data_IF_503824886400
#
_entry.id   IF_503824886400
#
_cell.length_a   1.000
_cell.length_b   1.000
_cell.length_c   1.000
_cell.angle_alpha   90.00
_cell.angle_beta   90.00
_cell.angle_gamma   90.00
#
_symmetry.space_group_name_H-M   'P 1'
#
loop_
_entity.id
_entity.type
_entity.pdbx_description
1 polymer ?
#
# COMPACT_ATOMS: atom_id res chain seq x y z
N UNK A 1 9.59 9.36 -31.03
CA UNK A 1 9.44 9.66 -29.28
C UNK A 1 10.62 9.37 -28.43
N UNK A 2 10.83 10.66 -27.66
CA UNK A 2 12.27 10.73 -26.77
C UNK A 2 11.21 9.52 -25.82
N UNK A 3 11.46 8.80 -25.24
CA UNK A 3 11.42 7.61 -24.40
C UNK A 3 11.63 8.65 -22.89
N UNK A 4 10.96 8.17 -21.77
CA UNK A 4 11.35 9.08 -20.50
C UNK A 4 11.11 7.57 -19.43
N UNK A 5 12.46 7.79 -18.58
CA UNK A 5 12.84 7.07 -17.50
C UNK A 5 12.06 7.71 -16.08
N UNK A 6 11.30 8.40 -16.40
CA UNK A 6 10.16 9.01 -15.28
C UNK A 6 8.83 7.82 -14.82
N UNK A 7 8.58 6.74 -14.20
CA UNK A 7 7.88 6.18 -13.70
C UNK A 7 6.85 6.71 -12.97
N UNK A 8 7.16 8.04 -11.92
CA UNK A 8 6.02 8.81 -11.53
C UNK A 8 4.74 9.10 -11.98
N UNK A 9 4.67 9.76 -13.32
CA UNK A 9 3.63 9.92 -13.81
C UNK A 9 2.50 8.75 -13.51
N UNK A 10 2.98 7.89 -14.19
CA UNK A 10 2.11 6.39 -14.34
C UNK A 10 1.82 6.00 -12.92
N UNK A 11 2.70 5.95 -11.95
CA UNK A 11 1.75 5.28 -10.32
C UNK A 11 0.81 6.52 -10.11
N UNK A 12 1.15 8.07 -10.62
CA UNK A 12 0.14 8.84 -9.87
C UNK A 12 -1.31 8.82 -10.52
N UNK A 13 -1.33 8.67 -12.12
CA UNK A 13 -2.50 8.04 -12.96
C UNK A 13 -3.40 6.50 -12.34
N UNK A 14 -2.18 5.77 -11.93
CA UNK A 14 -2.81 4.24 -11.54
C UNK A 14 -3.41 4.55 -9.77
N UNK A 15 -2.76 5.01 -9.31
CA UNK A 15 -3.10 5.20 -8.02
C UNK A 15 -4.63 6.08 -7.84
N UNK A 16 -4.41 7.42 -8.83
CA UNK A 16 -5.65 7.93 -8.41
C UNK A 16 -7.07 7.25 -8.94
N UNK A 17 -7.08 7.03 -9.99
CA UNK A 17 -7.64 6.36 -10.56
C UNK A 17 -8.45 4.80 -9.58
N UNK A 18 -7.74 4.21 -9.13
CA UNK A 18 -7.50 3.12 -8.22
C UNK A 18 -8.45 3.42 -7.06
N UNK A 19 -8.04 4.99 -6.46
CA UNK A 19 -8.75 5.55 -5.00
C UNK A 19 -9.62 6.10 -5.24
N UNK A 20 -9.78 6.94 -6.38
CA UNK A 20 -10.60 7.13 -6.37
C UNK A 20 -12.36 5.85 -6.47
N UNK A 21 -11.90 4.99 -7.26
CA UNK A 21 -13.18 3.76 -7.20
C UNK A 21 -13.34 3.01 -6.14
N UNK A 22 -12.15 2.83 -5.07
CA UNK A 22 -11.99 1.93 -3.81
C UNK A 22 -13.51 2.35 -2.92
N UNK A 23 -13.54 3.08 -2.30
CA UNK A 23 -14.50 3.86 -1.55
C UNK A 23 -16.14 3.82 -2.55
N UNK A 24 -16.45 4.14 -3.38
CA UNK A 24 -17.42 4.14 -4.14
C UNK A 24 -18.21 2.94 -4.50
N UNK A 25 -16.92 1.78 -5.07
CA UNK A 25 -17.26 0.38 -5.11
C UNK A 25 -18.16 -0.47 -3.50
N UNK A 26 -17.33 0.14 -2.37
CA UNK A 26 -17.98 0.00 -1.37
C UNK A 26 -19.62 0.65 -1.04
N UNK A 27 -19.67 1.98 -1.10
CA UNK A 27 -21.01 2.60 -1.09
C UNK A 27 -21.77 2.19 -2.36
N UNK A 28 -21.24 1.69 -3.38
CA UNK A 28 -21.96 1.05 -4.80
C UNK A 28 -22.81 -0.19 -4.11
N UNK A 29 -22.33 -1.01 -3.52
CA UNK A 29 -22.59 -2.44 -2.78
C UNK A 29 -23.60 -2.22 -1.71
N UNK A 30 -22.86 -1.30 -0.45
CA UNK A 30 -24.01 -0.76 0.16
C UNK A 30 -25.57 -0.52 -0.27
N UNK A 31 -25.62 0.56 -1.34
CA UNK A 31 -26.67 1.13 -1.70
C UNK A 31 -27.47 0.05 -2.25
N UNK A 32 -27.04 -1.15 -3.16
CA UNK A 32 -27.51 -2.26 -4.10
C UNK A 32 -28.19 -3.43 -2.69
N UNK A 33 -27.55 -3.46 -1.99
CA UNK A 33 -27.80 -4.35 -0.76
C UNK A 33 -29.42 -3.86 0.01
N UNK A 34 -29.26 -2.28 0.28
CA UNK A 34 -30.17 -1.84 0.53
C UNK A 34 -31.53 -1.50 0.05
N UNK A 35 -31.40 -1.55 -1.55
CA UNK A 35 -32.55 -1.86 -2.66
C UNK A 35 -32.89 -3.05 -2.66
N UNK A 36 -32.24 -4.39 -2.72
CA UNK A 36 -32.54 -5.43 -2.44
C UNK A 36 -33.23 -6.19 -1.70
N UNK A 37 -32.92 -6.14 0.02
CA UNK A 37 -33.65 -5.68 0.72
C UNK A 37 -35.15 -5.58 1.11
N UNK A 38 -34.56 -4.04 0.87
CA UNK A 38 -36.27 -3.16 1.01
C UNK A 38 -36.83 -2.38 0.48
N UNK A 39 -36.59 -2.96 -1.17
CA UNK A 39 -37.15 -2.26 -2.63
C UNK A 39 -37.72 -0.78 -2.15
N UNK A 40 -36.30 -0.17 -1.36
CA UNK A 40 -36.78 1.64 -1.52
C UNK A 40 -35.18 2.06 -1.97
N UNK A 41 -35.17 2.73 -2.40
CA UNK A 41 -33.89 4.21 -2.56
C UNK A 41 -33.58 4.66 -1.16
N UNK A 42 -31.95 4.42 -1.01
CA UNK A 42 -31.62 4.87 0.43
C UNK A 42 -31.37 6.50 0.42
N UNK A 43 -31.52 6.70 1.10
CA UNK A 43 -32.08 8.15 1.60
C UNK A 43 -30.66 8.27 2.83
N UNK A 44 -30.11 9.06 2.51
CA UNK A 44 -28.94 9.30 3.68
C UNK A 44 -29.53 10.27 4.45
N UNK A 45 -30.11 10.43 5.98
CA UNK A 45 -30.12 11.65 6.54
C UNK A 45 -28.64 11.94 7.08
N UNK A 46 -27.91 12.98 6.73
CA UNK A 46 -26.79 13.67 6.60
C UNK A 46 -26.34 14.60 7.66
N UNK A 47 -27.45 14.20 8.68
CA UNK A 47 -27.58 15.42 9.92
C UNK A 47 -27.20 15.18 12.00
N UNK A 48 -27.21 13.82 11.68
CA UNK A 48 -27.25 13.63 12.98
C UNK A 48 -25.75 12.87 13.14
N UNK A 49 -25.11 13.34 14.53
CA UNK A 49 -23.96 12.50 15.01
C UNK A 49 -23.93 11.04 14.93
N UNK A 50 -23.24 10.01 14.81
CA UNK A 50 -23.27 8.55 15.41
C UNK A 50 -23.72 8.43 17.01
N UNK A 51 -23.30 9.25 17.45
CA UNK A 51 -23.74 9.05 19.06
C UNK A 51 -25.60 10.16 19.47
N UNK A 52 -25.98 10.48 18.66
CA UNK A 52 -27.20 10.86 18.44
C UNK A 52 -28.28 10.49 18.16
N UNK A 53 -27.57 9.00 17.46
CA UNK A 53 -28.99 8.25 16.35
C UNK A 53 -29.61 7.85 17.86
N UNK A 54 -31.02 7.24 18.05
CA UNK A 54 -31.88 6.63 18.50
C UNK A 54 -31.77 5.08 18.13
N UNK A 55 -31.00 3.98 18.90
CA UNK A 55 -30.58 3.00 18.62
C UNK A 55 -31.39 2.01 18.52
N UNK A 56 -33.03 2.73 19.27
CA UNK A 56 -33.73 1.51 18.80
C UNK A 56 -34.66 2.30 17.62
N UNK A 57 -34.34 2.85 16.78
CA UNK A 57 -35.55 3.50 15.60
C UNK A 57 -35.18 2.53 14.80
N UNK A 58 -36.25 2.05 14.02
CA UNK A 58 -36.34 0.63 12.85
C UNK A 58 -35.21 1.00 11.70
N UNK A 59 -35.37 2.72 11.43
CA UNK A 59 -34.31 3.00 10.35
C UNK A 59 -32.86 2.32 10.31
N UNK A 60 -32.43 2.81 12.46
CA UNK A 60 -31.22 2.06 12.49
C UNK A 60 -31.22 1.18 12.66
N UNK A 61 -31.94 -0.11 12.82
CA UNK A 61 -31.86 -1.14 13.01
C UNK A 61 -31.30 -1.51 11.65
N UNK A 62 -32.06 -1.29 10.27
CA UNK A 62 -32.17 -1.75 8.98
C UNK A 62 -30.78 -1.21 8.70
N UNK A 63 -30.38 -0.43 8.49
CA UNK A 63 -28.63 0.72 8.47
C UNK A 63 -28.11 0.06 9.09
N UNK A 64 -27.95 -0.78 9.95
CA UNK A 64 -26.80 -1.84 10.90
C UNK A 64 -26.85 -3.38 10.39
N UNK A 65 -28.12 -3.46 9.77
CA UNK A 65 -27.83 -5.15 9.28
C UNK A 65 -27.47 -5.19 7.71
N UNK A 66 -27.75 -4.18 7.33
CA UNK A 66 -27.55 -3.84 5.30
C UNK A 66 -25.63 -3.91 5.98
N UNK A 67 -25.25 -2.61 6.57
CA UNK A 67 -24.05 -2.33 6.99
C UNK A 67 -23.01 -4.06 7.20
N UNK A 68 -23.70 -4.55 8.32
CA UNK A 68 -23.23 -5.86 8.15
C UNK A 68 -22.88 -6.98 7.51
N UNK A 69 -23.97 -6.66 6.54
CA UNK A 69 -24.19 -8.03 5.11
C UNK A 69 -23.47 -7.13 4.32
N UNK A 70 -23.12 -5.86 3.79
CA UNK A 70 -22.59 -5.00 3.42
C UNK A 70 -20.79 -5.51 3.34
N UNK A 71 -20.52 -5.32 5.10
CA UNK A 71 -19.09 -5.94 5.15
C UNK A 71 -18.38 -6.81 5.27
N UNK A 72 -19.52 -8.40 5.50
CA UNK A 72 -19.18 -9.44 5.04
C UNK A 72 -19.06 -9.65 3.60
N UNK A 73 -19.67 -9.03 2.91
CA UNK A 73 -19.98 -8.78 1.28
C UNK A 73 -18.55 -8.49 0.84
N UNK A 74 -17.97 -7.64 1.02
CA UNK A 74 -16.56 -6.43 0.82
C UNK A 74 -15.76 -7.54 1.17
N UNK A 75 -15.67 -7.99 2.48
CA UNK A 75 -14.97 -9.09 3.06
C UNK A 75 -14.00 -10.27 1.91
N UNK A 76 -15.32 -10.81 1.94
CA UNK A 76 -15.44 -11.92 0.51
C UNK A 76 -14.81 -11.50 -0.79
N UNK A 77 -15.42 -10.46 -0.92
CA UNK A 77 -14.77 -9.60 -2.34
C UNK A 77 -13.61 -9.31 -2.38
N UNK A 78 -12.66 -9.14 -1.19
CA UNK A 78 -11.17 -9.07 -1.54
C UNK A 78 -10.27 -9.65 -1.29
N UNK A 79 -10.94 -10.81 0.06
CA UNK A 79 -10.19 -12.56 -0.40
C UNK A 79 -10.53 -13.04 -1.58
N UNK A 80 -11.78 -13.33 -2.41
CA UNK A 80 -11.54 -13.50 -3.66
C UNK A 80 -10.33 -12.82 -5.06
N UNK A 81 -10.13 -11.71 -5.05
CA UNK A 81 -9.35 -10.84 -5.64
C UNK A 81 -7.47 -11.14 -5.07
N UNK A 82 -7.69 -11.05 -3.55
CA UNK A 82 -6.38 -10.38 -3.23
C UNK A 82 -5.38 -12.02 -3.26
N UNK A 83 -6.61 -13.65 -3.00
CA UNK A 83 -5.62 -14.68 -3.44
C UNK A 83 -4.97 -15.09 -4.49
N UNK A 84 -5.54 -14.64 -5.59
CA UNK A 84 -5.02 -15.00 -6.78
C UNK A 84 -3.87 -13.74 -7.37
N UNK A 85 -4.16 -12.76 -6.77
CA UNK A 85 -3.21 -11.11 -6.89
C UNK A 85 -2.09 -11.52 -6.53
N UNK A 86 -1.95 -11.95 -4.90
CA UNK A 86 -0.71 -12.62 -4.80
C UNK A 86 0.29 -13.31 -5.15
N UNK A 87 -0.40 -14.51 -5.76
CA UNK A 87 0.44 -15.38 -6.47
C UNK A 87 1.12 -14.84 -7.85
N UNK A 88 0.16 -13.99 -8.63
CA UNK A 88 0.82 -12.88 -9.52
C UNK A 88 1.52 -12.08 -9.14
N UNK A 89 1.49 -11.39 -8.70
CA UNK A 89 2.59 -10.07 -7.89
C UNK A 89 4.36 -11.19 -7.33
N UNK A 90 4.14 -12.06 -6.79
CA UNK A 90 5.06 -12.74 -6.63
C UNK A 90 6.14 -13.51 -7.97
N UNK A 91 4.90 -14.03 -8.42
CA UNK A 91 5.52 -14.44 -9.97
C UNK A 91 5.87 -12.85 -11.26
N UNK A 92 5.01 -12.50 -11.01
CA UNK A 92 5.34 -11.21 -11.58
C UNK A 92 6.44 -10.07 -11.79
N UNK A 93 6.43 -10.16 -10.46
CA UNK A 93 7.73 -9.32 -9.75
C UNK A 93 8.89 -9.55 -9.56
N UNK A 94 8.63 -10.55 -9.25
CA UNK A 94 10.24 -11.73 -9.33
C UNK A 94 10.71 -11.92 -10.43
N UNK A 95 9.82 -12.08 -11.19
CA UNK A 95 10.22 -12.28 -12.86
C UNK A 95 11.14 -10.99 -13.36
N UNK A 96 10.63 -9.82 -13.51
CA UNK A 96 10.16 -9.02 -13.75
C UNK A 96 12.04 -8.29 -14.39
N UNK A 97 12.93 -8.88 -14.27
CA UNK A 97 14.29 -8.91 -14.08
C UNK A 97 14.33 -9.42 -15.14
N UNK A 98 13.47 -10.42 -15.76
CA UNK A 98 14.18 -11.29 -17.18
C UNK A 98 13.17 -10.77 -18.00
N UNK A 99 11.89 -10.27 -17.51
CA UNK A 99 11.01 -9.97 -18.44
C UNK A 99 10.45 -8.92 -19.06
N UNK A 100 11.31 -8.23 -18.19
CA UNK A 100 11.13 -6.50 -18.22
C UNK A 100 9.64 -6.25 -16.97
N UNK A 101 10.28 -5.11 -16.77
CA UNK A 101 9.79 -4.37 -15.44
C UNK A 101 8.37 -3.29 -16.35
N UNK A 102 8.03 -3.12 -17.29
CA UNK A 102 6.85 -2.74 -17.90
C UNK A 102 6.07 -3.54 -17.59
N UNK A 103 5.80 -5.32 -17.51
CA UNK A 103 5.05 -5.87 -17.50
C UNK A 103 4.35 -6.15 -16.06
N UNK A 104 5.13 -5.56 -15.13
CA UNK A 104 4.35 -5.43 -14.06
C UNK A 104 3.68 -4.08 -13.84
N UNK A 105 3.62 -3.32 -14.39
CA UNK A 105 2.67 -1.89 -14.59
C UNK A 105 1.61 -2.11 -15.34
N UNK A 106 1.73 -2.57 -16.48
CA UNK A 106 1.18 -2.62 -17.15
C UNK A 106 -0.49 -3.69 -17.24
N UNK A 107 -0.02 -5.16 -16.79
CA UNK A 107 -1.15 -6.01 -16.52
C UNK A 107 -2.00 -5.58 -15.41
N UNK A 108 -1.40 -5.08 -13.81
CA UNK A 108 -2.11 -4.38 -13.30
C UNK A 108 -3.39 -3.21 -13.53
N UNK A 109 -2.80 -2.60 -14.26
CA UNK A 109 -3.25 -1.33 -14.71
C UNK A 109 -4.61 -1.83 -16.04
N UNK A 110 -4.56 -3.22 -16.44
CA UNK A 110 -5.23 -4.01 -17.68
C UNK A 110 -6.44 -4.28 -16.51
N UNK A 111 -6.19 -5.16 -15.95
CA UNK A 111 -6.77 -5.83 -14.26
C UNK A 111 -8.11 -4.58 -13.57
N UNK A 112 -7.48 -3.04 -13.65
CA UNK A 112 -8.09 -2.01 -13.07
C UNK A 112 -9.11 -1.64 -14.15
N UNK A 113 -8.60 -1.81 -15.58
CA UNK A 113 -9.56 -1.66 -16.43
C UNK A 113 -10.85 -1.81 -16.51
N UNK A 114 -10.63 -3.81 -16.77
CA UNK A 114 -11.75 -4.65 -16.71
C UNK A 114 -12.65 -4.22 -15.58
N UNK A 115 -11.67 -4.25 -14.30
CA UNK A 115 -12.66 -3.95 -13.18
C UNK A 115 -13.89 -2.86 -13.47
N UNK A 116 -13.28 -1.55 -13.64
CA UNK A 116 -13.92 -0.53 -14.35
C UNK A 116 -14.74 -0.33 -15.18
N UNK A 117 -14.10 -1.35 -16.22
CA UNK A 117 -15.21 -1.17 -16.91
C UNK A 117 -16.81 -2.40 -16.93
N UNK A 118 -16.27 -3.48 -16.17
CA UNK A 118 -17.41 -4.30 -15.41
C UNK A 118 -18.13 -3.43 -14.63
N UNK A 119 -18.14 -2.55 -13.45
CA UNK A 119 -18.51 -1.72 -12.70
C UNK A 119 -19.29 -0.88 -13.19
N UNK A 120 -18.71 -0.21 -14.35
CA UNK A 120 -19.68 0.55 -15.36
C UNK A 120 -20.93 -0.31 -15.72
N UNK A 121 -21.02 -1.54 -16.00
CA UNK A 121 -22.03 -2.07 -16.82
C UNK A 121 -22.60 -2.70 -15.85
N UNK A 122 -21.97 -3.20 -14.36
CA UNK A 122 -22.61 -3.83 -13.52
C UNK A 122 -24.08 -2.30 -13.28
N UNK A 123 -23.36 -1.41 -12.86
CA UNK A 123 -24.36 -0.06 -12.52
C UNK A 123 -25.06 0.11 -13.41
N UNK A 124 -24.86 0.19 -14.49
CA UNK A 124 -25.90 0.73 -15.51
C UNK A 124 -27.24 -0.64 -15.84
N UNK A 125 -27.00 -2.10 -15.96
CA UNK A 125 -27.79 -2.59 -16.06
C UNK A 125 -28.10 -3.03 -14.94
N UNK A 126 -28.10 -2.43 -13.82
CA UNK A 126 -28.35 -3.43 -12.52
C UNK A 126 -28.10 -4.29 -12.22
N UNK A 127 -27.31 -5.10 -12.31
CA UNK A 127 -26.96 -6.58 -12.66
C UNK A 127 -27.06 -7.07 -11.22
N UNK A 128 -26.90 -8.40 -10.94
CA UNK A 128 -26.87 -8.96 -9.44
C UNK A 128 -24.75 -8.97 -9.28
N UNK A 129 -24.97 -8.68 -7.79
CA UNK A 129 -24.11 -7.96 -6.97
C UNK A 129 -23.06 -9.30 -7.16
N UNK A 130 -23.45 -10.58 -6.82
CA UNK A 130 -22.63 -11.70 -7.04
C UNK A 130 -21.80 -11.80 -8.50
N UNK A 131 -21.63 -10.71 -9.82
CA UNK A 131 -21.11 -10.48 -10.43
C UNK A 131 -19.56 -10.21 -10.03
N UNK A 132 -19.68 -9.45 -9.40
CA UNK A 132 -18.78 -8.79 -8.64
C UNK A 132 -17.64 -9.66 -8.72
N UNK A 133 -17.97 -10.85 -7.60
CA UNK A 133 -16.85 -12.51 -7.31
C UNK A 133 -15.90 -12.74 -8.70
N UNK A 134 -16.73 -12.84 -9.39
CA UNK A 134 -16.37 -13.31 -11.08
C UNK A 134 -15.33 -11.93 -11.18
N UNK A 135 -15.78 -10.60 -11.41
CA UNK A 135 -14.96 -9.62 -11.71
C UNK A 135 -13.56 -9.35 -10.49
N UNK A 136 -13.71 -9.80 -9.55
CA UNK A 136 -12.57 -9.64 -8.64
C UNK A 136 -11.77 -11.13 -8.82
N UNK A 137 -12.08 -12.25 -9.09
CA UNK A 137 -11.07 -13.23 -9.27
C UNK A 137 -10.40 -13.28 -10.53
N UNK A 138 -11.20 -12.55 -11.28
CA UNK A 138 -10.05 -12.13 -12.83
C UNK A 138 -9.37 -11.37 -12.51
N UNK A 139 -9.43 -9.97 -11.99
CA UNK A 139 -8.76 -9.03 -11.96
C UNK A 139 -7.64 -9.50 -11.12
N UNK A 140 -7.48 -10.18 -10.17
CA UNK A 140 -6.51 -10.75 -9.38
C UNK A 140 -5.79 -11.36 -10.26
N UNK A 141 -6.08 -12.35 -11.64
CA UNK A 141 -5.04 -12.62 -11.94
C UNK A 141 -4.54 -11.84 -13.14
N UNK A 142 -4.47 -10.78 -13.45
CA UNK A 142 -4.07 -9.35 -13.36
C UNK A 142 -2.61 -8.92 -12.64
N UNK A 143 -2.90 -9.19 -11.10
CA UNK A 143 -2.13 -8.71 -9.92
C UNK A 143 -2.98 -7.52 -9.77
N UNK A 144 -2.57 -6.71 -8.39
CA UNK A 144 -3.02 -5.74 -7.94
C UNK A 144 -2.19 -4.72 -7.74
N UNK A 145 -2.52 -3.81 -6.80
CA UNK A 145 -1.90 -2.47 -6.67
C UNK A 145 -0.78 -2.73 -5.86
N UNK A 146 -0.43 -4.31 -5.31
CA UNK A 146 0.81 -4.70 -4.94
C UNK A 146 1.96 -4.79 -6.43
N UNK A 147 1.25 -5.59 -7.37
CA UNK A 147 2.65 -6.13 -8.35
C UNK A 147 2.67 -4.87 -8.88
N UNK A 148 1.73 -3.79 -9.00
CA UNK A 148 2.20 -2.36 -9.57
C UNK A 148 3.42 -1.73 -8.71
N UNK A 149 3.17 -1.33 -7.62
CA UNK A 149 3.89 -0.86 -6.80
C UNK A 149 5.49 -1.42 -6.75
N UNK A 150 5.14 -3.28 -6.35
CA UNK A 150 6.37 -3.93 -6.51
C UNK A 150 6.99 -3.94 -7.72
N UNK A 151 6.53 -3.50 -9.08
CA UNK A 151 7.22 -3.37 -10.28
C UNK A 151 7.44 -1.98 -10.26
N UNK A 152 7.17 -0.72 -9.64
CA UNK A 152 7.38 0.61 -9.64
C UNK A 152 8.54 0.76 -8.94
N UNK A 153 8.87 -0.13 -7.97
CA UNK A 153 10.23 0.05 -7.11
C UNK A 153 10.97 -0.24 -7.35
N UNK A 154 10.68 -1.71 -8.35
CA UNK A 154 11.81 -2.72 -8.71
C UNK A 154 12.43 -1.44 -10.25
N UNK A 155 11.61 -0.95 -11.26
CA UNK A 155 11.42 0.06 -12.02
C UNK A 155 12.43 1.60 -11.50
N UNK A 156 12.44 2.00 -10.22
CA UNK A 156 12.90 2.85 -9.78
C UNK A 156 14.77 2.20 -9.36
N UNK A 157 14.81 1.18 -8.72
CA UNK A 157 15.73 0.40 -8.05
C UNK A 157 16.72 0.12 -9.02
N UNK A 158 16.28 -0.41 -10.79
CA UNK A 158 17.46 -0.21 -11.75
C UNK A 158 17.75 1.03 -12.07
N UNK A 159 16.71 2.16 -12.25
CA UNK A 159 17.21 3.26 -12.75
C UNK A 159 18.48 4.10 -11.94
N UNK A 160 18.16 4.46 -10.79
CA UNK A 160 19.01 4.95 -9.94
C UNK A 160 20.33 4.31 -9.52
N UNK A 161 21.18 4.99 -10.05
CA UNK A 161 22.71 4.73 -9.34
C UNK A 161 23.17 5.38 -8.18
N UNK A 162 23.01 6.27 -7.68
CA UNK A 162 22.91 7.14 -6.84
C UNK A 162 22.32 5.97 -5.72
N UNK A 163 22.01 5.73 -4.37
CA UNK A 163 21.83 5.23 -3.01
C UNK A 163 20.63 6.57 -2.75
N UNK A 164 21.38 7.97 -2.13
CA UNK A 164 20.55 8.95 -2.05
C UNK A 164 19.13 8.97 -2.99
N UNK A 165 19.78 9.05 -4.32
CA UNK A 165 18.13 9.13 -5.21
C UNK A 165 17.39 8.32 -5.05
N UNK A 166 17.69 7.40 -5.34
CA UNK A 166 17.22 5.89 -5.03
C UNK A 166 16.08 6.13 -3.66
N UNK A 167 16.59 6.19 -2.54
CA UNK A 167 15.84 6.65 -1.81
C UNK A 167 14.68 7.52 -1.78
N UNK A 168 15.53 8.81 -2.26
CA UNK A 168 14.62 10.22 -2.54
C UNK A 168 13.34 9.60 -3.48
N UNK A 169 13.45 8.70 -4.25
CA UNK A 169 12.33 8.50 -5.32
C UNK A 169 11.36 7.62 -5.14
N UNK A 170 11.86 6.58 -3.81
CA UNK A 170 11.23 5.61 -3.37
C UNK A 170 10.06 6.16 -2.58
N UNK A 171 10.05 7.73 -1.88
CA UNK A 171 10.18 7.73 -0.92
C UNK A 171 9.14 9.34 -1.68
N UNK A 172 9.22 9.25 -2.69
CA UNK A 172 7.86 10.03 -3.90
C UNK A 172 6.97 9.33 -4.43
N UNK A 173 7.88 7.99 -4.17
CA UNK A 173 6.79 7.26 -4.83
C UNK A 173 5.18 6.91 -3.82
N UNK A 174 5.95 6.82 -1.98
CA UNK A 174 5.09 6.85 -1.24
C UNK A 174 4.03 8.11 -0.60
N UNK A 175 4.73 9.42 -0.95
CA UNK A 175 4.13 10.18 -1.10
C UNK A 175 3.17 10.78 -2.27
N UNK A 176 3.16 10.01 -3.17
CA UNK A 176 2.48 10.21 -4.43
C UNK A 176 1.07 8.91 -3.59
N UNK A 177 1.44 7.80 -3.14
CA UNK A 177 -0.10 7.04 -2.72
C UNK A 177 -0.30 8.19 -1.63
N UNK A 178 -0.12 8.60 -0.38
CA UNK A 178 -0.20 9.07 0.62
C UNK A 178 -1.50 10.44 0.02
N UNK A 179 -0.63 11.16 -0.39
CA UNK A 179 -1.56 12.19 -0.76
C UNK A 179 -2.65 12.11 -1.93
N UNK A 180 -2.69 11.32 -3.17
CA UNK A 180 -3.00 11.39 -4.33
C UNK A 180 -3.97 10.52 -3.91
N UNK A 181 -4.04 9.54 -2.78
CA UNK A 181 -4.90 8.84 -2.65
C UNK A 181 -6.10 9.44 -1.38
N UNK A 182 -5.60 10.67 -0.67
CA UNK A 182 -6.23 11.19 0.12
C UNK A 182 -7.24 12.34 -1.23
N UNK A 183 -6.49 12.92 -2.01
CA UNK A 183 -7.70 14.01 -3.01
C UNK A 183 -8.15 12.87 -3.73
N UNK A 184 -8.35 11.78 -4.45
CA UNK A 184 -8.70 10.90 -4.82
C UNK A 184 -10.22 10.77 -3.81
N UNK A 185 -10.00 10.20 -2.93
CA UNK A 185 -10.90 9.68 -2.21
C UNK A 185 -11.96 11.04 -1.44
N UNK A 186 -11.48 12.10 -1.36
CA UNK A 186 -12.33 13.60 -1.43
C UNK A 186 -12.66 13.90 -2.45
N UNK A 187 -12.52 13.65 -3.16
CA UNK A 187 -13.01 13.95 -4.91
C UNK A 187 -14.12 12.89 -4.86
N UNK A 188 -13.48 11.65 -4.53
CA UNK A 188 -14.99 10.60 -4.83
C UNK A 188 -16.81 11.08 -4.71
N UNK A 189 -16.84 11.47 -3.71
CA UNK A 189 -17.51 11.77 -3.14
C UNK A 189 -18.36 13.32 -4.51
N UNK A 190 -17.59 14.27 -4.45
CA UNK A 190 -18.07 15.35 -5.55
C UNK A 190 -18.15 14.74 -7.10
N UNK A 191 -17.87 13.39 -7.31
CA UNK A 191 -18.03 13.01 -8.92
C UNK A 191 -19.03 12.01 -8.53
N UNK A 192 -19.35 11.64 -7.28
CA UNK A 192 -20.82 10.73 -7.03
C UNK A 192 -22.02 11.67 -6.93
N UNK A 193 -21.93 12.76 -6.30
CA UNK A 193 -23.15 13.78 -6.38
C UNK A 193 -22.99 14.20 -7.94
N UNK A 194 -22.52 14.50 -8.61
CA UNK A 194 -22.32 15.11 -9.83
C UNK A 194 -22.34 14.15 -11.20
N UNK A 195 -22.04 12.97 -10.99
CA UNK A 195 -22.04 12.36 -12.53
C UNK A 195 -22.83 10.97 -12.01
N UNK A 196 -22.68 10.88 -10.98
CA UNK A 196 -23.10 9.13 -10.38
C UNK A 196 -21.92 7.89 -10.35
N UNK A 197 -22.86 7.15 -10.13
CA UNK A 197 -21.41 5.77 -10.31
C UNK A 197 -20.98 5.51 -11.50
N UNK A 198 -22.11 4.70 -12.42
CA UNK A 198 -21.51 4.90 -13.48
C UNK A 198 -20.67 5.53 -14.56
N UNK A 199 -20.64 6.65 -14.41
CA UNK A 199 -19.66 7.71 -15.26
C UNK A 199 -18.75 8.26 -14.38
N UNK A 200 -18.81 7.74 -13.37
CA UNK A 200 -17.56 7.65 -12.16
C UNK A 200 -16.35 6.45 -12.77
N UNK A 201 -16.83 5.10 -12.60
CA UNK A 201 -16.34 4.74 -13.17
C UNK A 201 -16.09 4.18 -14.35
N UNK A 202 -16.38 4.54 -15.45
CA UNK A 202 -15.89 5.17 -16.96
C UNK A 202 -14.84 6.28 -16.86
N UNK A 203 -14.83 7.02 -15.96
CA UNK A 203 -13.88 7.69 -15.60
C UNK A 203 -12.51 7.62 -15.00
N UNK A 204 -12.61 6.66 -14.37
CA UNK A 204 -11.86 6.16 -13.67
C UNK A 204 -11.21 4.86 -14.59
N UNK A 205 -12.02 4.30 -15.54
CA UNK A 205 -11.58 3.31 -16.58
C UNK A 205 -10.14 4.08 -17.54
N UNK A 206 -10.82 5.27 -18.11
CA UNK A 206 -10.12 5.98 -18.73
C UNK A 206 -9.48 6.62 -18.52
N UNK A 207 -8.42 7.08 -17.00
CA UNK A 207 -7.66 7.03 -17.14
C UNK A 207 -6.44 5.61 -16.61
N UNK A 208 -6.94 5.08 -16.37
CA UNK A 208 -6.65 3.36 -16.57
C UNK A 208 -5.72 3.18 -18.09
N UNK A 209 -7.00 3.64 -19.12
CA UNK A 209 -6.36 3.22 -20.52
C UNK A 209 -5.28 4.69 -21.10
N UNK A 210 -5.57 5.92 -20.42
CA UNK A 210 -4.60 6.88 -20.57
C UNK A 210 -2.98 6.34 -19.88
N UNK A 211 -3.21 5.40 -18.92
CA UNK A 211 -2.24 4.75 -18.27
C UNK A 211 -1.57 4.15 -18.56
N UNK A 212 -1.82 3.09 -19.49
CA UNK A 212 -1.64 1.91 -20.15
C UNK A 212 -0.70 2.30 -21.84
N UNK A 213 -1.29 3.21 -21.57
CA UNK A 213 -1.11 4.34 -23.63
C UNK A 213 0.25 4.85 -23.02
N UNK A 214 0.45 5.30 -21.73
CA UNK A 214 1.73 6.00 -21.27
C UNK A 214 2.79 5.10 -21.53
N UNK A 215 2.68 3.81 -20.34
CA UNK A 215 3.22 2.83 -20.10
C UNK A 215 4.07 2.41 -21.54
N UNK A 216 3.69 2.27 -22.44
CA UNK A 216 3.67 0.94 -23.74
C UNK A 216 4.29 2.36 -24.70
N UNK A 217 3.77 3.18 -24.57
CA UNK A 217 4.25 4.48 -25.96
C UNK A 217 6.00 5.53 -25.10
N UNK A 218 5.37 5.51 -24.37
CA UNK A 218 6.40 6.92 -23.08
C UNK A 218 7.59 6.51 -22.65
N UNK A 219 6.54 5.39 -21.81
CA UNK A 219 7.85 4.95 -20.77
C UNK A 219 9.12 4.00 -21.70
N UNK A 220 10.38 3.93 -21.37
CA UNK A 220 11.06 3.00 -21.63
C UNK A 220 11.65 2.04 -20.53
N UNK A 221 11.89 0.90 -21.36
CA UNK A 221 12.57 -0.65 -20.86
C UNK A 221 13.63 -0.61 -19.90
N UNK A 222 13.79 -0.96 -18.84
CA UNK A 222 15.00 -0.82 -18.13
C UNK A 222 16.39 -1.91 -18.02
N UNK A 223 15.21 -2.96 -18.74
CA UNK A 223 16.01 -4.49 -18.68
C UNK A 223 16.11 -4.57 -20.19
N UNK A 224 17.17 -4.83 -20.68
CA UNK A 224 17.29 -5.40 -21.60
C UNK A 224 16.73 -7.13 -22.12
N UNK A 225 15.55 -7.12 -22.70
CA UNK A 225 15.13 -8.40 -22.88
C UNK A 225 15.60 -9.14 -24.18
N UNK A 226 16.30 -8.83 -24.85
CA UNK A 226 17.56 -9.50 -25.83
C UNK A 226 18.17 -10.29 -25.67
N UNK A 227 18.70 -10.12 -24.35
CA UNK A 227 19.64 -11.58 -23.82
C UNK A 227 18.99 -12.24 -23.27
N UNK A 228 17.71 -12.63 -22.66
CA UNK A 228 17.14 -13.38 -21.98
C UNK A 228 16.12 -14.11 -23.30
N UNK A 229 15.58 -13.99 -24.02
CA UNK A 229 14.79 -14.37 -24.90
C UNK A 229 14.82 -15.90 -25.49
N UNK A 230 16.07 -16.66 -25.14
CA UNK A 230 16.54 -17.55 -25.59
C UNK A 230 16.08 -18.50 -24.20
N UNK A 231 15.45 -18.29 -23.29
CA UNK A 231 15.45 -19.22 -21.85
C UNK A 231 14.04 -18.65 -21.31
N UNK A 232 12.45 -18.33 -22.02
CA UNK A 232 11.67 -17.99 -21.43
C UNK A 232 10.96 -19.59 -21.35
N UNK A 233 10.92 -19.98 -19.88
CA UNK A 233 9.93 -20.95 -19.63
C UNK A 233 8.73 -21.52 -20.13
N UNK A 234 8.66 -22.55 -20.69
CA UNK A 234 7.78 -23.29 -21.73
C UNK A 234 6.57 -23.51 -21.05
N UNK A 235 6.55 -23.50 -19.68
CA UNK A 235 5.14 -23.65 -18.54
C UNK A 235 5.20 -22.71 -17.72
N UNK A 236 4.22 -22.76 -17.40
CA UNK A 236 3.57 -21.80 -16.24
C UNK A 236 4.14 -22.62 -14.44
N UNK A 237 4.17 -23.83 -14.51
CA UNK A 237 4.97 -24.84 -13.43
C UNK A 237 6.23 -24.64 -13.73
N UNK A 238 7.16 -24.30 -14.49
CA UNK A 238 8.77 -24.03 -14.78
C UNK A 238 8.82 -22.27 -14.07
N UNK A 239 7.77 -21.84 -14.61
CA UNK A 239 7.72 -20.25 -14.40
C UNK A 239 7.77 -20.30 -12.72
N UNK A 240 6.75 -20.76 -11.79
CA UNK A 240 6.44 -20.90 -9.98
C UNK A 240 7.97 -21.76 -9.79
N UNK A 241 8.62 -22.55 -10.41
CA UNK A 241 9.57 -22.92 -9.78
C UNK A 241 10.85 -22.39 -9.88
N UNK A 242 11.00 -21.49 -11.01
CA UNK A 242 12.17 -20.92 -11.39
C UNK A 242 12.16 -19.34 -10.28
N UNK A 243 10.97 -19.25 -10.01
CA UNK A 243 10.92 -17.95 -9.30
C UNK A 243 10.78 -17.93 -7.94
N UNK A 244 10.20 -19.12 -7.34
CA UNK A 244 10.49 -20.45 -5.80
C UNK A 244 12.51 -20.36 -5.67
N UNK A 245 13.16 -20.58 -6.83
CA UNK A 245 14.41 -21.10 -7.14
C UNK A 245 15.63 -20.06 -6.84
N UNK A 246 14.83 -18.84 -7.67
CA UNK A 246 15.70 -17.39 -7.39
C UNK A 246 15.20 -16.51 -6.12
N UNK A 247 14.45 -16.73 -5.22
CA UNK A 247 14.48 -16.55 -3.81
C UNK A 247 14.45 -17.29 -2.92
N UNK A 248 14.30 -18.49 -2.99
CA UNK A 248 15.41 -19.98 -2.54
C UNK A 248 16.97 -19.54 -2.79
N UNK A 249 17.46 -19.35 -3.81
CA UNK A 249 18.65 -18.59 -3.89
C UNK A 249 18.99 -17.55 -3.20
N UNK A 250 18.28 -16.68 -3.41
CA UNK A 250 18.45 -15.28 -2.54
C UNK A 250 19.15 -15.73 -1.23
N UNK A 251 18.15 -16.45 -0.59
CA UNK A 251 18.55 -16.64 1.01
C UNK A 251 19.32 -17.48 1.06
N UNK A 252 20.03 -18.82 0.21
CA UNK A 252 20.71 -19.82 0.06
C UNK A 252 22.32 -19.57 -0.18
N UNK A 253 22.48 -18.89 -1.20
CA UNK A 253 23.15 -18.55 -1.76
C UNK A 253 24.31 -17.41 -1.28
N UNK A 254 23.35 -16.24 -1.03
CA UNK A 254 23.96 -15.46 -0.20
C UNK A 254 24.87 -15.72 1.17
N UNK A 255 26.33 -14.64 1.22
CA UNK A 255 26.52 -14.95 2.38
C UNK A 255 26.26 -14.84 3.88
N UNK A 256 26.33 -15.24 4.24
CA UNK A 256 25.32 -15.90 6.01
C UNK A 256 25.83 -14.54 6.32
N UNK A 257 26.39 -12.84 6.60
CA UNK A 257 25.94 -11.80 6.71
C UNK A 257 25.09 -10.58 5.99
N UNK A 258 24.89 -11.06 4.30
CA UNK A 258 23.83 -10.72 3.66
C UNK A 258 22.51 -10.94 3.93
N UNK A 259 22.62 -12.72 3.97
CA UNK A 259 21.17 -12.83 4.07
C UNK A 259 20.59 -12.56 5.95
N UNK A 260 21.45 -12.49 6.77
CA UNK A 260 20.70 -12.30 8.32
C UNK A 260 20.19 -10.76 8.11
N UNK A 261 21.07 -9.68 7.17
CA UNK A 261 20.61 -8.49 7.04
C UNK A 261 19.50 -8.30 6.43
N UNK A 262 19.29 -9.31 5.47
CA UNK A 262 17.93 -8.96 4.30
C UNK A 262 16.80 -9.64 5.42
N UNK A 263 16.98 -10.92 6.42
CA UNK A 263 15.81 -11.50 7.35
C UNK A 263 15.88 -10.24 8.47
N UNK A 264 17.00 -9.65 8.71
CA UNK A 264 16.47 -9.05 9.68
C UNK A 264 16.09 -7.42 9.28
N UNK A 265 16.10 -6.80 8.23
CA UNK A 265 15.46 -6.08 7.67
C UNK A 265 14.13 -6.12 7.19
N UNK A 266 13.92 -7.33 6.83
CA UNK A 266 12.64 -7.66 6.16
C UNK A 266 11.22 -7.81 7.39
N UNK A 267 12.10 -8.23 8.36
CA UNK A 267 11.39 -9.02 9.89
C UNK A 267 10.88 -7.37 10.36
N UNK A 268 12.34 -6.12 10.70
CA UNK A 268 11.83 -4.77 11.02
C UNK A 268 10.76 -4.72 10.26
N UNK A 269 10.91 -4.33 8.81
CA UNK A 269 9.78 -3.93 7.72
C UNK A 269 8.25 -4.12 8.18
N UNK A 270 7.97 -5.88 8.17
CA UNK A 270 7.16 -6.21 8.52
C UNK A 270 6.37 -6.02 9.72
N UNK A 271 7.16 -6.05 10.97
CA UNK A 271 6.68 -5.92 12.29
C UNK A 271 6.03 -4.20 12.21
N UNK A 272 7.14 -3.08 11.60
CA UNK A 272 6.82 -1.54 11.64
C UNK A 272 5.41 -1.89 10.95
N UNK A 273 5.36 -2.10 9.50
CA UNK A 273 4.11 -1.85 8.90
C UNK A 273 2.71 -2.68 9.38
N UNK A 274 2.68 -3.90 10.32
CA UNK A 274 1.85 -4.31 10.96
C UNK A 274 1.22 -3.14 12.33
N UNK A 275 2.11 -2.49 12.93
CA UNK A 275 1.60 -1.70 13.44
C UNK A 275 1.32 -0.64 13.48
N UNK A 276 1.62 -0.10 12.06
CA UNK A 276 1.06 1.12 11.41
C UNK A 276 -0.25 1.02 10.42
N UNK A 277 -0.35 0.05 10.02
CA UNK A 277 -1.95 -0.58 9.33
C UNK A 277 -2.85 -0.81 10.13
N UNK A 278 -2.53 -1.34 11.54
CA UNK A 278 -3.59 -1.74 12.78
C UNK A 278 -3.51 -0.24 13.58
N UNK A 279 -2.61 0.56 13.64
CA UNK A 279 -2.87 0.89 14.12
C UNK A 279 -3.71 2.79 13.57
N UNK A 280 -3.30 2.49 12.54
CA UNK A 280 -4.19 3.60 11.47
C UNK A 280 -5.17 3.82 10.87
N UNK A 281 -5.82 2.07 11.20
CA UNK A 281 -7.08 1.83 10.71
C UNK A 281 -7.97 1.95 11.99
N UNK A 282 -7.40 2.38 13.05
CA UNK A 282 -8.30 2.56 14.14
C UNK A 282 -8.60 3.90 14.31
N UNK A 283 -8.14 5.13 13.81
CA UNK A 283 -8.63 6.61 13.61
C UNK A 283 -9.94 6.68 13.43
N UNK A 284 -10.61 6.03 12.32
CA UNK A 284 -11.93 6.10 12.02
C UNK A 284 -13.10 5.74 13.29
N UNK A 285 -12.46 4.61 13.53
CA UNK A 285 -13.37 3.84 14.31
C UNK A 285 -13.77 4.63 15.72
N UNK A 286 -12.65 5.23 16.58
CA UNK A 286 -12.10 5.58 17.67
C UNK A 286 -12.90 6.95 17.23
N UNK A 287 -12.85 7.58 16.08
CA UNK A 287 -13.35 8.98 16.13
C UNK A 287 -14.70 9.19 15.91
N UNK A 288 -15.21 7.77 15.46
CA UNK A 288 -16.96 7.99 15.52
C UNK A 288 -17.23 6.99 16.49
N UNK A 289 -16.56 6.80 17.68
CA UNK A 289 -17.23 6.32 19.14
C UNK A 289 -17.17 7.77 20.16
N UNK A 290 -17.64 7.17 21.24
CA UNK A 290 -17.79 8.07 22.21
C UNK A 290 -15.93 8.35 22.62
N UNK A 291 -15.65 9.27 23.09
CA UNK A 291 -16.19 10.55 23.60
C UNK A 291 -16.45 11.49 22.19
N UNK A 292 -15.23 11.29 21.35
CA UNK A 292 -15.51 12.39 20.06
C UNK A 292 -16.58 11.98 19.28
N UNK A 293 -17.44 10.96 18.83
CA UNK A 293 -18.60 11.33 17.94
C UNK A 293 -18.51 12.03 16.57
N UNK A 294 -17.45 12.07 16.15
CA UNK A 294 -16.91 12.89 14.75
C UNK A 294 -18.55 12.76 13.63
N UNK A 295 -18.71 13.40 13.44
CA UNK A 295 -19.57 14.01 11.86
C UNK A 295 -19.11 13.81 10.64
N UNK A 296 -19.23 13.29 9.38
CA UNK A 296 -18.54 13.11 8.15
C UNK A 296 -17.33 14.29 8.07
N UNK A 297 -17.80 15.55 8.05
CA UNK A 297 -16.99 16.39 7.62
C UNK A 297 -15.92 16.12 8.52
N UNK A 298 -15.95 16.22 9.97
CA UNK A 298 -14.94 16.06 11.46
C UNK A 298 -13.64 14.83 10.37
N UNK A 299 -14.85 13.55 10.40
CA UNK A 299 -13.94 12.48 9.68
C UNK A 299 -12.55 12.57 8.75
N UNK A 300 -13.64 13.61 7.69
CA UNK A 300 -12.72 14.16 6.11
C UNK A 300 -11.72 15.38 6.76
N UNK A 301 -11.83 16.45 7.58
CA UNK A 301 -10.48 17.03 8.20
C UNK A 301 -9.55 15.76 9.04
N UNK A 302 -9.78 15.04 9.37
CA UNK A 302 -9.41 13.51 9.93
C UNK A 302 -8.25 13.28 8.85
N UNK A 303 -9.01 12.64 7.79
CA UNK A 303 -8.35 12.62 6.87
C UNK A 303 -6.94 13.45 6.24
N UNK A 304 -7.60 14.89 5.73
CA UNK A 304 -7.08 15.72 5.34
C UNK A 304 -5.82 16.23 6.27
N UNK A 305 -5.65 15.74 7.59
CA UNK A 305 -4.45 16.01 7.97
C UNK A 305 -3.81 14.63 8.00
N UNK A 306 -3.94 13.70 8.08
CA UNK A 306 -3.16 12.56 7.85
C UNK A 306 -2.78 12.83 6.34
N UNK A 307 -2.86 13.22 5.67
CA UNK A 307 -2.43 13.84 4.28
C UNK A 307 -1.27 14.50 4.20
N UNK A 308 -1.28 15.68 5.27
CA UNK A 308 -0.28 16.27 5.88
C UNK A 308 0.76 15.93 6.53
N UNK A 309 0.31 14.35 7.24
CA UNK A 309 1.86 13.59 7.70
C UNK A 309 2.21 12.91 6.85
N UNK A 310 1.93 12.79 5.74
CA UNK A 310 2.38 11.92 4.44
C UNK A 310 3.56 12.88 4.25
N UNK A 311 2.91 14.17 3.78
CA UNK A 311 3.94 15.06 3.12
C UNK A 311 5.09 15.57 3.86
N UNK A 312 4.84 15.79 5.54
CA UNK A 312 5.41 16.32 5.59
C UNK A 312 7.29 15.00 6.44
N UNK A 313 6.39 13.46 6.32
CA UNK A 313 7.28 12.20 6.04
C UNK A 313 8.26 12.13 5.11
N UNK A 314 7.78 12.46 3.81
CA UNK A 314 8.85 12.64 2.39
C UNK A 314 9.43 13.87 3.06
N UNK A 315 9.23 15.12 3.09
CA UNK A 315 10.02 15.88 3.57
C UNK A 315 11.05 15.57 4.07
N UNK A 316 10.75 15.19 5.56
CA UNK A 316 11.70 14.42 6.39
C UNK A 316 12.38 13.56 6.08
N UNK A 317 12.16 12.31 4.94
CA UNK A 317 13.51 11.85 4.15
C UNK A 317 14.03 12.64 3.17
N UNK A 318 13.39 13.81 2.50
CA UNK A 318 14.69 14.08 1.71
C UNK A 318 15.04 15.13 2.71
N UNK A 319 15.28 15.77 3.64
CA UNK A 319 16.14 16.55 4.29
C UNK A 319 17.01 15.65 4.85
N UNK A 320 16.72 13.98 5.33
CA UNK A 320 17.58 13.62 6.63
C UNK A 320 18.35 12.54 5.67
N UNK A 321 17.88 12.13 4.46
CA UNK A 321 18.66 11.27 3.61
C UNK A 321 20.33 11.98 3.55
N UNK A 322 20.40 13.65 3.27
CA UNK A 322 21.45 14.42 3.09
C UNK A 322 22.52 14.40 4.41
N UNK A 323 22.03 14.25 5.62
CA UNK A 323 22.53 14.65 6.42
C UNK A 323 22.87 12.96 7.72
N UNK A 324 21.97 12.51 7.26
CA UNK A 324 21.79 11.08 8.10
C UNK A 324 21.96 9.58 7.65
N UNK A 325 22.32 8.96 8.34
CA UNK A 325 22.41 7.40 7.72
C UNK A 325 21.17 6.77 7.91
N UNK A 326 20.49 5.97 6.56
CA UNK A 326 19.52 5.76 6.84
C UNK A 326 18.75 4.71 8.25
N UNK A 327 19.44 4.68 9.19
CA UNK A 327 18.99 3.63 10.26
C UNK A 327 18.51 4.76 11.26
N UNK A 328 19.31 6.03 11.11
CA UNK A 328 18.64 7.04 12.44
C UNK A 328 17.49 7.65 11.81
N UNK A 329 17.25 7.86 10.35
CA UNK A 329 16.21 7.93 10.01
C UNK A 329 14.96 7.41 10.15
N UNK A 330 15.34 6.08 10.20
CA UNK A 330 14.27 4.90 10.36
C UNK A 330 13.67 5.04 12.26
N UNK A 331 15.16 5.48 12.98
CA UNK A 331 14.85 5.56 14.82
C UNK A 331 13.43 6.49 14.43
N UNK A 332 14.06 8.05 14.22
CA UNK A 332 13.36 9.24 14.02
C UNK A 332 11.93 8.82 13.93
N UNK A 333 11.45 8.13 12.54
CA UNK A 333 10.03 7.60 12.38
C UNK A 333 9.23 6.45 13.19
N UNK A 334 10.01 5.93 13.53
CA UNK A 334 9.49 5.04 14.77
C UNK A 334 8.82 5.70 16.00
N UNK A 335 10.04 6.50 16.31
CA UNK A 335 9.31 7.33 17.82
C UNK A 335 8.51 8.10 17.75
N UNK A 336 8.54 8.91 16.50
CA UNK A 336 7.37 9.55 15.80
C UNK A 336 5.92 9.29 15.96
N UNK A 337 5.77 7.67 15.27
CA UNK A 337 4.94 7.16 15.79
C UNK A 337 4.57 6.58 17.13
N UNK A 338 5.32 6.00 17.57
CA UNK A 338 5.08 5.84 19.59
C UNK A 338 4.72 7.11 19.71
N UNK A 339 4.89 8.16 19.81
CA UNK A 339 4.33 9.07 20.28
C UNK A 339 3.38 9.77 19.87
N UNK A 340 3.06 9.73 18.62
CA UNK A 340 1.28 9.89 18.19
C UNK A 340 0.64 8.85 18.38
N UNK A 341 0.63 7.37 18.66
CA UNK A 341 0.00 6.36 19.04
C UNK A 341 -0.02 6.48 20.69
N UNK A 342 0.67 6.80 21.20
CA UNK A 342 0.35 7.26 23.12
C UNK A 342 -0.20 8.36 23.12
N UNK A 343 -0.45 9.70 22.59
CA UNK A 343 -1.29 10.69 22.56
C UNK A 343 -2.36 10.23 22.21
N UNK A 344 -2.37 9.68 20.56
CA UNK A 344 -4.29 9.20 20.60
C UNK A 344 -4.76 8.43 21.74
N UNK A 345 -4.21 7.61 22.52
CA UNK A 345 -4.76 6.71 23.30
C UNK A 345 -5.18 7.46 24.61
N UNK A 346 -4.90 8.77 24.71
CA UNK A 346 -5.44 9.54 25.58
C UNK A 346 -6.42 10.56 25.11
N UNK A 347 -6.24 10.63 23.63
CA UNK A 347 -7.08 11.86 23.11
C UNK A 347 -8.25 11.51 23.32
N UNK A 348 -9.29 12.33 24.61
CA UNK A 348 -10.71 12.27 24.07
C UNK A 348 -11.13 13.85 23.91
N UNK A 349 -10.78 14.39 22.92
CA UNK A 349 -11.21 15.83 22.83
C UNK A 349 -10.76 16.25 21.33
N UNK A 350 -11.72 16.54 20.20
CA UNK A 350 -11.41 16.73 19.44
C UNK A 350 -9.90 17.72 19.03
N UNK A 351 -9.89 18.58 19.76
CA UNK A 351 -8.36 19.11 19.34
C UNK A 351 -7.12 18.57 19.92
N UNK A 352 -7.54 17.73 20.75
CA UNK A 352 -5.96 16.95 20.93
C UNK A 352 -6.20 15.31 19.49
N UNK A 353 -7.65 15.31 19.53
CA UNK A 353 -7.02 14.47 18.16
C UNK A 353 -6.54 15.02 17.06
N UNK A 354 -6.62 16.09 16.70
CA UNK A 354 -6.18 16.77 15.72
C UNK A 354 -4.52 16.98 16.08
N UNK A 355 -4.22 17.44 17.33
CA UNK A 355 -2.72 17.51 17.76
C UNK A 355 -2.07 16.08 17.73
N UNK A 356 -2.41 15.30 17.96
CA UNK A 356 -1.97 13.94 17.44
C UNK A 356 -1.01 13.66 16.54
N UNK A 357 -1.45 14.12 15.56
CA UNK A 357 -0.12 14.61 14.27
C UNK A 357 0.47 14.88 14.19
N UNK A 358 0.89 15.90 14.96
CA UNK A 358 1.94 16.80 15.37
C UNK A 358 3.12 15.81 15.86
N UNK A 359 3.64 15.28 16.97
CA UNK A 359 4.49 14.08 16.76
C UNK A 359 4.35 12.85 16.20
N UNK A 360 2.72 12.80 14.96
CA UNK A 360 3.21 12.08 13.79
C UNK A 360 3.64 11.94 13.01
N UNK A 361 4.45 13.28 12.50
CA UNK A 361 4.32 14.54 11.05
C UNK A 361 5.45 13.99 10.93
N UNK A 362 6.11 12.62 11.22
CA UNK A 362 7.52 11.91 10.90
C UNK A 362 7.10 10.25 10.42
N UNK A 363 5.83 9.72 11.08
CA UNK A 363 5.82 8.22 11.33
C UNK A 363 5.79 7.54 9.78
N UNK A 364 5.72 8.06 8.76
CA UNK A 364 5.73 7.36 7.35
C UNK A 364 6.94 7.34 6.92
N UNK A 365 8.04 7.94 7.38
CA UNK A 365 9.69 7.96 7.11
C UNK A 365 10.23 6.50 6.98
N UNK A 366 10.42 5.73 7.85
CA UNK A 366 10.88 4.53 8.11
C UNK A 366 10.37 3.49 6.80
N UNK A 367 9.18 3.34 6.28
CA UNK A 367 8.41 2.79 5.38
C UNK A 367 9.27 3.04 3.79
N UNK A 368 9.78 4.07 3.27
CA UNK A 368 10.59 3.94 1.90
C UNK A 368 12.06 3.82 2.41
N UNK A 369 12.46 4.22 3.19
CA UNK A 369 13.87 3.78 4.08
C UNK A 369 14.47 2.73 4.17
N UNK A 370 13.34 1.54 4.67
CA UNK A 370 13.22 0.06 4.82
C UNK A 370 13.44 -0.27 3.62
N UNK A 371 12.33 -0.11 3.06
CA UNK A 371 12.41 -0.84 1.27
C UNK A 371 13.94 -0.43 0.35
N UNK A 372 14.09 0.91 0.62
CA UNK A 372 16.03 1.63 0.17
C UNK A 372 16.84 0.58 0.58
N UNK A 373 16.95 0.30 2.12
CA UNK A 373 18.16 -0.31 2.69
C UNK A 373 17.86 -1.63 2.08
N UNK A 374 16.63 -2.29 1.90
CA UNK A 374 16.51 -3.70 1.76
C UNK A 374 16.93 -3.86 -0.11
N UNK A 375 16.93 -2.84 -0.88
CA UNK A 375 17.77 -2.70 -2.46
C UNK A 375 18.66 -2.22 -2.44
N UNK A 376 19.32 -1.98 -1.51
CA UNK A 376 21.15 -1.70 -1.25
C UNK A 376 21.60 -2.94 -1.28
N UNK A 377 20.85 -3.70 -0.22
CA UNK A 377 21.83 -4.84 0.59
C UNK A 377 22.01 -5.84 -0.72
N UNK A 378 20.95 -5.63 -1.76
CA UNK A 378 20.60 -7.15 -3.41
C UNK A 378 21.66 -6.45 -4.04
N UNK A 379 21.81 -7.41 -5.31
CA UNK A 379 22.55 -7.63 -6.81
C UNK A 379 21.55 -7.04 -7.45
N UNK A 380 21.73 -5.92 -8.54
CA UNK A 380 20.68 -5.44 -9.68
C UNK A 380 19.53 -6.59 -9.71
N UNK A 381 20.14 -8.13 -10.09
CA UNK A 381 19.45 -9.38 -10.25
C UNK A 381 18.77 -9.87 -9.34
N UNK A 382 18.87 -9.24 -8.06
CA UNK A 382 18.10 -9.93 -7.09
C UNK A 382 16.80 -8.81 -6.55
N UNK A 383 16.84 -8.02 -7.53
CA UNK A 383 16.03 -7.19 -6.90
C UNK A 383 14.37 -7.05 -7.22
N UNK A 384 14.44 -7.76 -8.33
CA UNK A 384 12.93 -8.26 -8.42
C UNK A 384 12.31 -9.03 -7.66
N UNK A 385 13.44 -10.58 -7.12
CA UNK A 385 13.04 -11.34 -6.21
C UNK A 385 13.00 -10.70 -4.39
N UNK A 386 13.51 -9.32 -4.15
CA UNK A 386 13.58 -9.01 -3.21
C UNK A 386 11.96 -7.87 -3.17
N UNK A 387 11.87 -7.05 -3.68
CA UNK A 387 10.45 -6.85 -4.15
C UNK A 387 9.01 -7.54 -4.61
N UNK A 388 9.56 -8.85 -4.92
CA UNK A 388 8.05 -9.52 -5.13
C UNK A 388 8.38 -10.00 -3.60
N UNK A 389 9.22 -10.21 -2.67
CA UNK A 389 9.07 -10.14 -1.28
C UNK A 389 7.77 -9.85 -0.69
N UNK A 390 8.73 -8.51 -0.61
CA UNK A 390 8.23 -7.15 -0.16
C UNK A 390 6.31 -6.96 -0.18
N UNK A 391 6.11 -6.85 -1.66
CA UNK A 391 4.58 -6.87 -1.76
C UNK A 391 4.23 -7.65 -1.32
N UNK A 392 4.15 -9.04 -1.61
CA UNK A 392 3.73 -10.66 -0.98
C UNK A 392 3.35 -10.06 0.73
N UNK A 393 4.58 -9.57 1.58
CA UNK A 393 4.71 -9.61 2.81
C UNK A 393 4.06 -8.11 3.18
N UNK A 394 3.80 -7.14 2.58
CA UNK A 394 2.90 -6.33 2.31
C UNK A 394 1.48 -5.94 2.71
N UNK A 395 1.17 -7.01 1.53
CA UNK A 395 -0.52 -7.22 1.97
C UNK A 395 -0.90 -8.21 2.54
N UNK A 396 -0.14 -9.72 2.74
CA UNK A 396 -0.42 -10.52 3.99
C UNK A 396 -0.24 -9.81 5.40
N UNK A 397 0.76 -8.86 5.69
CA UNK A 397 0.72 -7.85 6.87
C UNK A 397 -0.74 -7.21 6.94
N UNK A 398 -0.78 -6.01 5.99
CA UNK A 398 -2.03 -5.55 5.89
C UNK A 398 -3.30 -6.04 6.51
N UNK A 399 -3.61 -7.92 6.09
CA UNK A 399 -4.73 -7.80 6.02
C UNK A 399 -5.07 -8.83 7.18
N UNK A 400 -3.53 -9.33 7.77
CA UNK A 400 -3.38 -10.04 9.76
C UNK A 400 -3.52 -8.63 10.62
N UNK A 401 -3.13 -7.47 10.15
CA UNK A 401 -3.02 -6.24 10.84
C UNK A 401 -4.50 -5.57 11.18
N UNK A 402 -5.22 -5.42 9.95
CA UNK A 402 -6.32 -5.05 10.41
C UNK A 402 -7.32 -5.94 10.84
N UNK A 403 -7.34 -6.95 10.15
CA UNK A 403 -7.92 -8.25 11.44
C UNK A 403 -7.92 -8.02 12.24
N UNK A 404 -6.58 -8.26 13.38
CA UNK A 404 -6.11 -8.26 14.47
C UNK A 404 -6.61 -7.00 15.39
N UNK A 405 -6.08 -5.93 14.93
CA UNK A 405 -6.34 -4.63 15.41
C UNK A 405 -8.31 -4.08 16.09
N UNK A 406 -8.55 -4.56 14.89
CA UNK A 406 -10.38 -4.63 14.65
C UNK A 406 -10.83 -5.03 16.01
N UNK A 407 -10.52 -6.60 15.91
CA UNK A 407 -11.32 -7.94 16.76
C UNK A 407 -10.50 -7.18 18.04
N UNK A 408 -9.14 -6.56 18.48
CA UNK A 408 -8.83 -6.14 19.75
C UNK A 408 -9.29 -4.91 20.49
N UNK A 409 -9.66 -3.93 19.28
CA UNK A 409 -10.63 -2.49 19.20
C UNK A 409 -12.05 -3.06 20.23
N UNK A 410 -12.85 -3.83 19.26
CA UNK A 410 -14.16 -4.49 19.77
C UNK A 410 -14.21 -4.68 21.14
N UNK A 411 -13.22 -5.61 21.55
CA UNK A 411 -12.55 -6.43 22.34
C UNK A 411 -12.70 -5.28 24.23
N UNK A 412 -11.65 -4.41 23.64
CA UNK A 412 -11.56 -3.31 24.69
C UNK A 412 -11.83 -2.40 24.75
N UNK A 413 -12.76 -1.36 23.34
CA UNK A 413 -13.20 -0.30 23.64
C UNK A 413 -14.09 0.11 25.04
N UNK A 414 -14.69 -1.51 25.41
CA UNK A 414 -15.50 -0.81 26.91
C UNK A 414 -14.98 -0.45 28.19
N UNK A 415 -14.14 -0.70 27.88
CA UNK A 415 -13.03 -0.49 29.48
C UNK A 415 -12.23 0.38 28.75
N UNK A 416 -10.89 0.11 27.82
CA UNK A 416 -10.43 1.51 27.75
C UNK A 416 -10.53 1.50 26.48
N UNK A 417 -10.91 2.54 25.39
CA UNK A 417 -11.12 2.62 24.27
C UNK A 417 -9.36 3.27 23.32
N UNK A 418 -8.67 3.54 24.20
CA UNK A 418 -6.89 4.12 23.87
C UNK A 418 -5.92 3.02 23.53
N UNK A 419 -6.57 1.34 24.20
CA UNK A 419 -5.78 0.39 24.46
C UNK A 419 -4.87 -0.02 23.56
N UNK A 420 -6.09 -0.36 22.21
CA UNK A 420 -5.40 -0.57 20.86
C UNK A 420 -3.96 0.13 20.28
N UNK A 421 -4.46 1.37 20.59
CA UNK A 421 -2.94 2.27 20.24
C UNK A 421 -1.41 2.28 21.46
N UNK A 422 -1.78 2.04 21.79
CA UNK A 422 -0.80 1.73 23.51
C UNK A 422 -0.11 0.89 23.01
N UNK A 423 -1.22 -0.60 22.75
CA UNK A 423 -0.60 -1.93 22.32
C UNK A 423 0.59 -1.49 21.03
N UNK A 424 0.11 -0.92 19.79
CA UNK A 424 0.31 -0.71 18.86
C UNK A 424 1.72 -0.15 19.14
N UNK A 425 1.85 1.32 19.99
CA UNK A 425 3.13 1.62 20.40
C UNK A 425 4.05 1.33 20.56
N UNK A 426 3.49 -0.41 22.05
CA UNK A 426 4.15 -0.95 22.51
C UNK A 426 4.86 -2.02 21.53
N UNK A 427 4.03 -2.73 20.37
CA UNK A 427 4.79 -3.19 19.43
C UNK A 427 6.33 -2.93 18.53
N UNK A 428 6.05 -1.53 18.23
CA UNK A 428 6.92 -0.84 17.92
C UNK A 428 8.34 -0.96 18.70
N UNK A 429 8.47 -1.10 20.04
CA UNK A 429 9.47 -1.65 20.66
C UNK A 429 10.41 -2.62 19.82
N UNK A 430 9.40 -3.51 19.34
CA UNK A 430 10.27 -4.74 18.64
C UNK A 430 11.15 -4.49 17.39
N UNK A 431 10.66 -3.34 15.86
CA UNK A 431 11.84 -3.36 15.37
C UNK A 431 12.76 -2.19 16.09
N UNK A 432 12.45 -1.52 17.00
CA UNK A 432 13.36 -0.64 17.50
C UNK A 432 14.69 -1.03 18.11
N UNK A 433 14.31 -2.87 19.06
CA UNK A 433 15.56 -3.28 19.59
C UNK A 433 15.81 -4.11 18.69
N UNK A 434 15.51 -4.78 17.53
CA UNK A 434 16.26 -5.10 16.55
C UNK A 434 17.31 -3.86 16.24
N UNK A 435 16.89 -3.08 15.63
CA UNK A 435 17.68 -2.01 14.86
C UNK A 435 18.64 -1.51 15.88
N UNK A 436 18.07 -1.67 16.97
CA UNK A 436 19.15 -1.21 18.33
C UNK A 436 20.73 -2.40 18.53
N UNK A 437 19.86 -3.85 18.17
CA UNK A 437 20.72 -4.96 17.98
C UNK A 437 21.65 -4.63 16.87
N UNK A 438 21.40 -4.41 15.75
CA UNK A 438 21.85 -4.06 14.50
C UNK A 438 23.02 -3.04 14.66
N UNK A 439 22.79 -2.14 15.47
CA UNK A 439 23.79 -0.83 15.15
C UNK A 439 24.31 -1.29 16.59
N UNK A 440 24.28 -2.34 17.43
CA UNK A 440 25.52 -2.75 18.24
C UNK A 440 26.60 -3.86 18.24
N UNK A 441 26.19 -4.47 16.84
CA UNK A 441 26.74 -5.77 16.27
C UNK A 441 27.77 -5.31 14.83
N UNK A 442 28.24 -3.77 15.15
CA UNK A 442 29.29 -3.20 13.99
C UNK A 442 28.52 -3.63 12.73
N UNK A 443 27.12 -3.75 12.44
CA UNK A 443 27.25 -4.18 11.03
C UNK A 443 26.74 -2.32 10.01
N UNK A 444 27.52 -1.17 10.75
CA UNK A 444 27.69 -0.02 9.93
C UNK A 444 27.70 0.05 8.83
N UNK A 445 27.76 1.22 7.99
CA UNK A 445 27.42 1.23 6.57
C UNK A 445 28.47 0.80 5.45
N UNK A 446 30.03 0.59 6.41
CA UNK A 446 31.45 0.44 6.04
C UNK A 446 31.02 -1.11 5.23
N UNK A 447 30.54 -1.76 6.29
CA UNK A 447 30.10 -3.47 6.39
C UNK A 447 29.02 -3.67 4.96
N UNK A 448 27.86 -2.86 4.85
CA UNK A 448 27.34 -2.65 3.66
C UNK A 448 27.71 -2.46 2.39
N UNK A 449 29.13 -1.18 2.71
CA UNK A 449 29.21 -1.49 0.88
C UNK A 449 30.29 -2.48 1.03
N UNK A 450 31.42 -2.88 1.56
CA UNK A 450 32.07 -4.19 2.04
C UNK A 450 30.79 -5.76 0.61
N UNK A 451 29.42 -5.59 0.92
CA UNK A 451 28.55 -6.63 0.43
C UNK A 451 28.47 -6.30 -0.60
N UNK A 452 28.26 -5.08 -1.44
CA UNK A 452 27.95 -5.05 -2.48
C UNK A 452 29.45 -5.81 -3.68
N UNK A 453 29.63 -6.48 -3.89
CA UNK A 453 30.40 -7.10 -4.92
C UNK A 453 31.20 -5.62 -6.08
N UNK A 454 31.98 -5.68 -5.92
CA UNK A 454 32.71 -4.53 -6.72
C UNK A 454 32.34 -5.27 -8.43
N UNK A 455 31.43 -5.47 -9.16
CA UNK A 455 31.57 -5.81 -10.44
C UNK A 455 31.75 -4.27 -11.38
N UNK A 456 32.10 -3.45 -10.90
CA UNK A 456 32.91 -1.97 -11.63
C UNK A 456 33.74 -1.78 -12.22
N UNK A 457 35.06 -2.52 -11.38
CA UNK A 457 36.48 -2.31 -11.60
C UNK A 457 37.02 -2.99 -12.88
N UNK A 458 36.49 -3.76 -13.26
CA UNK A 458 37.11 -4.94 -14.62
C UNK A 458 36.64 -4.28 -16.14
N UNK A 459 35.87 -3.08 -16.15
CA UNK A 459 35.75 -3.02 -17.73
C UNK A 459 36.62 -1.55 -17.97
N UNK A 460 37.06 -0.60 -17.02
CA UNK A 460 38.07 0.45 -17.55
C UNK A 460 39.76 -0.66 -17.69
N UNK A 461 40.07 -1.65 -17.47
CA UNK A 461 41.56 -1.97 -17.74
C UNK A 461 41.71 -2.99 -18.98
N UNK A 462 40.98 -2.93 -20.03
CA UNK A 462 40.91 -3.43 -21.00
C UNK A 462 41.23 -2.10 -22.65
N UNK A 463 41.07 -1.39 -22.43
CA UNK A 463 41.93 -0.23 -23.25
C UNK A 463 42.72 0.34 -22.26
N UNK A 464 43.94 0.07 -22.50
CA UNK A 464 45.10 1.10 -22.25
C UNK A 464 45.74 0.04 -23.34
#
# INVERSE_FOLDING_TARGET
>A
MRKVLCVEPVIFIYIFASSLTSPLVQQFIYRRLWEEEYNSTFVSDSNATHCEQNKSSPIYIKQKEVQEKASVFNMQLDLTGSVPSLIVAFVIVANGDRQGRKRSLVLPSMGALIAGVCLSVISYFSLSLSILFAVAFITGLFGSMATFLGGGFAFIADVCHDEKQKTTRIAVVDLIFGVVSGLAGLSSGYFLRGIGFMWTFVTASLLHVLNIVYITFFLEETVSVSEFQHQAPESCKELLRETFSGVYTLFKTSPYKKRILIIVLLFTFMTYLFTVFGGTSLFILYELDEPLCWNEVYIGYGAAALTSVSLTSFLGVFLFSKCLKDIYIVFIGIFSYIGGMVMAAFAKTTLLMFLVRVPSLLCFMPIPVLRSMLSKVVLTSEQGAVFACIACLEVVTGAISLSVFNTLYAATVAWFSGFSFLLSAGLCLIPLSVLCWLLCTSWSGEDLALLVPEEVSSIESVDS
#
